data_IF_783388279060
#
_entry.id   IF_783388279060
#
_cell.length_a   1.000
_cell.length_b   1.000
_cell.length_c   1.000
_cell.angle_alpha   90.00
_cell.angle_beta   90.00
_cell.angle_gamma   90.00
#
_symmetry.space_group_name_H-M   'P 1'
#
loop_
_entity.id
_entity.type
_entity.pdbx_description
1 polymer ?
#
# COMPACT_ATOMS: atom_id res chain seq x y z
N UNK A 1 2.74 -22.42 -14.62
CA UNK A 1 2.26 -21.18 -15.35
C UNK A 1 0.95 -20.40 -15.51
N UNK A 2 0.34 -21.32 -16.11
CA UNK A 2 -1.29 -21.53 -16.52
C UNK A 2 -1.64 -20.42 -15.38
N UNK A 3 -1.46 -21.37 -14.13
CA UNK A 3 -1.86 -20.80 -12.91
C UNK A 3 -1.41 -19.50 -12.25
N UNK A 4 -0.71 -19.04 -12.82
CA UNK A 4 0.26 -17.78 -11.99
C UNK A 4 -0.35 -16.61 -12.96
N UNK A 5 -0.84 -16.97 -14.11
CA UNK A 5 -1.35 -15.75 -14.87
C UNK A 5 -3.49 -15.88 -14.35
N UNK A 6 -3.48 -16.93 -14.08
CA UNK A 6 -5.02 -16.95 -13.76
C UNK A 6 -4.80 -16.32 -12.19
N UNK A 7 -4.15 -16.38 -11.37
CA UNK A 7 -4.07 -15.14 -10.10
C UNK A 7 -3.30 -14.31 -10.71
N UNK A 8 -2.80 -13.87 -11.24
CA UNK A 8 -2.84 -12.68 -11.87
C UNK A 8 -3.60 -11.58 -12.14
N UNK A 9 -4.24 -12.14 -12.92
CA UNK A 9 -5.71 -11.94 -13.49
C UNK A 9 -7.12 -11.41 -12.83
N UNK A 10 -7.34 -12.26 -12.25
CA UNK A 10 -8.06 -11.95 -10.69
C UNK A 10 -7.68 -11.35 -9.79
N UNK A 11 -6.14 -11.12 -9.70
CA UNK A 11 -5.83 -9.97 -8.46
C UNK A 11 -6.42 -8.44 -9.39
N UNK A 12 -5.81 -8.42 -11.02
CA UNK A 12 -6.17 -7.17 -11.54
C UNK A 12 -7.66 -7.11 -11.63
N UNK A 13 -8.43 -8.18 -11.74
CA UNK A 13 -9.90 -8.01 -11.81
C UNK A 13 -10.47 -7.20 -10.76
N UNK A 14 -9.99 -7.51 -9.21
CA UNK A 14 -10.27 -7.35 -7.74
C UNK A 14 -9.68 -6.12 -7.51
N UNK A 15 -8.99 -5.46 -8.48
CA UNK A 15 -8.55 -3.98 -8.03
C UNK A 15 -9.18 -2.72 -8.53
N UNK A 16 -9.31 -1.83 -7.94
CA UNK A 16 -10.07 -0.92 -8.26
C UNK A 16 -9.18 0.00 -8.49
N UNK A 17 -8.46 0.05 -8.25
CA UNK A 17 -6.90 1.39 -7.94
C UNK A 17 -5.76 0.62 -7.97
N UNK A 18 -4.80 0.58 -8.18
CA UNK A 18 -3.48 0.29 -7.78
C UNK A 18 -2.33 2.12 -7.58
N UNK A 19 -1.02 1.62 -7.13
CA UNK A 19 -0.04 2.65 -6.90
C UNK A 19 1.32 1.88 -7.13
N UNK A 20 1.95 1.75 -7.66
CA UNK A 20 3.31 1.00 -7.51
C UNK A 20 4.52 2.37 -7.20
N UNK A 21 4.67 2.36 -5.88
CA UNK A 21 5.47 2.94 -4.54
C UNK A 21 7.03 3.21 -5.80
N UNK A 22 6.79 4.84 -5.46
CA UNK A 22 8.80 4.70 -6.19
C UNK A 22 8.65 4.74 -7.53
N UNK A 23 7.89 4.71 -8.20
CA UNK A 23 7.64 5.00 -9.40
C UNK A 23 6.85 6.48 -10.10
N UNK A 24 7.66 7.21 -10.47
CA UNK A 24 7.16 8.47 -11.06
C UNK A 24 5.68 9.02 -11.40
N UNK A 25 5.87 8.05 -12.17
CA UNK A 25 4.39 8.05 -12.84
C UNK A 25 2.87 7.93 -12.14
N UNK A 26 3.34 7.03 -11.87
CA UNK A 26 2.38 5.92 -10.95
C UNK A 26 1.79 6.64 -9.49
N UNK A 27 2.87 7.61 -9.02
CA UNK A 27 2.95 8.20 -7.78
C UNK A 27 2.50 9.98 -7.76
N UNK A 28 2.80 10.46 -9.14
CA UNK A 28 1.94 11.45 -9.89
C UNK A 28 0.46 11.55 -9.89
N UNK A 29 0.19 10.54 -10.77
CA UNK A 29 -1.37 9.95 -10.83
C UNK A 29 -2.01 9.76 -9.48
N UNK A 30 -1.52 9.65 -8.65
CA UNK A 30 -2.40 9.28 -7.33
C UNK A 30 -1.80 10.46 -6.11
N UNK A 31 -1.27 11.60 -6.83
CA UNK A 31 -1.26 12.91 -5.84
C UNK A 31 -0.40 12.71 -4.65
N UNK A 32 0.75 12.50 -5.17
CA UNK A 32 1.52 11.86 -3.83
C UNK A 32 2.04 12.80 -3.03
N UNK A 33 1.65 12.97 -1.70
CA UNK A 33 2.30 13.33 -0.63
C UNK A 33 3.37 12.93 0.29
N UNK A 34 4.41 13.72 1.01
CA UNK A 34 5.23 12.84 1.14
C UNK A 34 5.99 13.66 2.46
N UNK A 35 6.68 13.18 3.70
CA UNK A 35 7.63 13.90 3.81
C UNK A 35 8.74 13.23 4.95
N UNK A 36 10.01 13.49 4.61
CA UNK A 36 11.06 12.82 5.20
C UNK A 36 11.17 11.24 4.36
N UNK A 37 10.85 10.97 3.14
CA UNK A 37 10.15 9.81 2.67
C UNK A 37 11.35 9.75 1.55
N UNK A 38 12.20 8.25 0.61
CA UNK A 38 12.63 7.83 0.20
C UNK A 38 12.04 6.88 -0.70
N UNK A 39 12.72 6.99 -1.78
CA UNK A 39 12.19 5.96 -2.97
C UNK A 39 13.40 4.99 -3.67
N UNK A 40 13.55 3.81 -4.39
CA UNK A 40 14.51 3.13 -4.47
C UNK A 40 13.94 2.36 -5.52
N UNK A 41 15.00 1.25 -5.66
CA UNK A 41 14.64 0.10 -6.42
C UNK A 41 15.25 -1.09 -6.05
N UNK A 42 15.34 -2.28 -6.11
CA UNK A 42 15.63 -3.27 -5.69
C UNK A 42 14.69 -4.75 -6.78
N UNK A 43 15.93 -5.04 -6.93
CA UNK A 43 15.24 -6.41 -7.84
C UNK A 43 14.26 -5.72 -9.27
N UNK A 44 14.70 -4.87 -9.80
CA UNK A 44 13.93 -4.44 -10.99
C UNK A 44 12.08 -4.03 -10.09
N UNK A 45 12.11 -3.45 -9.13
CA UNK A 45 10.98 -3.26 -8.55
C UNK A 45 11.30 -1.72 -7.59
N UNK A 46 10.33 -0.67 -7.78
CA UNK A 46 10.54 0.05 -6.81
C UNK A 46 9.55 0.46 -5.64
N UNK A 47 10.47 0.94 -5.00
CA UNK A 47 9.72 1.07 -3.59
C UNK A 47 9.57 2.48 -3.08
N UNK A 48 8.91 2.59 -1.93
CA UNK A 48 9.03 4.01 -1.08
C UNK A 48 9.20 3.69 0.55
N UNK A 49 9.82 4.52 1.26
CA UNK A 49 10.01 4.36 2.87
C UNK A 49 9.50 5.61 3.34
N UNK A 50 9.37 5.77 4.27
CA UNK A 50 9.52 6.86 5.48
C UNK A 50 10.23 6.69 6.21
N UNK A 51 10.63 8.26 7.23
CA UNK A 51 12.04 7.96 8.01
C UNK A 51 11.38 9.01 9.36
N UNK A 52 11.88 8.55 10.50
CA UNK A 52 11.62 9.49 11.32
C UNK A 52 10.16 9.96 11.92
N UNK A 53 9.55 10.89 11.93
CA UNK A 53 8.19 11.49 11.52
C UNK A 53 7.35 11.97 10.50
N UNK A 54 8.01 11.24 9.25
CA UNK A 54 7.60 11.07 7.86
C UNK A 54 6.72 10.35 7.96
N UNK A 55 6.12 10.36 6.54
CA UNK A 55 5.17 10.05 5.60
C UNK A 55 4.83 9.60 4.22
N UNK A 56 4.17 9.37 3.68
CA UNK A 56 3.83 9.20 2.35
C UNK A 56 2.22 8.61 2.18
N UNK A 57 1.27 9.44 1.19
CA UNK A 57 0.28 9.52 0.97
C UNK A 57 0.22 9.64 -0.43
N UNK A 58 -0.98 8.94 -0.61
CA UNK A 58 -1.74 8.57 -2.38
C UNK A 58 -3.25 8.99 -2.12
N UNK A 59 -3.79 9.33 -3.22
CA UNK A 59 -5.58 9.37 -3.50
C UNK A 59 -5.62 8.21 -4.49
N UNK A 60 -6.49 7.72 -3.75
CA UNK A 60 -6.92 6.44 -4.93
C UNK A 60 -8.31 6.47 -4.78
N UNK A 61 -8.48 6.31 -6.41
CA UNK A 61 -9.94 6.03 -6.83
C UNK A 61 -10.39 4.97 -6.76
N UNK A 62 -11.62 5.11 -5.81
CA UNK A 62 -12.79 3.52 -6.17
C UNK A 62 -13.44 3.39 -7.26
N UNK A 63 -12.83 4.25 -8.32
CA UNK A 63 -13.61 3.99 -9.57
C UNK A 63 -15.23 3.46 -9.85
N UNK A 64 -15.93 4.05 -8.62
CA UNK A 64 -17.31 3.32 -9.13
C UNK A 64 -17.87 1.79 -8.24
N UNK A 65 -16.72 1.09 -8.11
CA UNK A 65 -16.23 0.19 -7.17
C UNK A 65 -16.82 -0.04 -6.27
N UNK A 66 -17.13 -0.83 -5.41
CA UNK A 66 -17.06 -1.42 -3.84
C UNK A 66 -15.88 -1.93 -3.14
N UNK A 67 -15.34 -1.05 -2.98
CA UNK A 67 -13.78 -1.01 -2.38
C UNK A 67 -13.81 -2.11 -0.83
N UNK A 68 -13.22 -2.91 -0.26
CA UNK A 68 -13.75 -3.68 0.87
C UNK A 68 -12.32 -3.80 1.39
N UNK A 69 -10.91 -3.86 0.85
CA UNK A 69 -9.92 -4.07 1.40
C UNK A 69 -8.71 -3.22 0.96
N UNK A 70 -7.62 -2.72 1.76
CA UNK A 70 -6.71 -2.47 1.15
C UNK A 70 -5.18 -3.29 1.26
N UNK A 71 -4.92 -3.53 0.50
CA UNK A 71 -3.76 -4.95 0.26
C UNK A 71 -2.16 -3.59 -0.40
N UNK A 72 -1.41 -3.98 0.40
CA UNK A 72 -0.07 -3.81 0.65
C UNK A 72 1.02 -4.38 0.25
N UNK A 73 2.19 -4.30 -0.56
CA UNK A 73 2.99 -5.23 -0.62
C UNK A 73 4.21 -4.47 -0.23
N UNK A 74 5.11 -5.09 0.75
CA UNK A 74 6.14 -4.57 1.18
C UNK A 74 7.83 -5.64 1.46
N UNK A 75 8.83 -5.13 1.85
CA UNK A 75 9.62 -6.07 2.27
C UNK A 75 9.76 -6.33 3.75
N UNK A 76 10.02 -7.78 3.99
CA UNK A 76 9.39 -8.27 4.99
C UNK A 76 11.03 -8.54 5.98
N UNK A 77 11.39 -8.51 7.17
CA UNK A 77 12.68 -8.68 7.61
C UNK A 77 13.33 -7.89 7.98
N UNK A 78 12.66 -6.43 7.62
CA UNK A 78 13.77 -5.28 7.75
C UNK A 78 13.59 -4.94 9.10
N UNK A 79 15.14 -4.77 9.58
CA UNK A 79 15.03 -4.48 11.35
C UNK A 79 14.71 -2.68 11.85
N UNK A 80 13.88 -2.72 12.38
CA UNK A 80 13.53 -1.33 13.09
C UNK A 80 12.85 -0.34 12.19
N UNK A 81 11.50 -1.37 11.49
CA UNK A 81 10.45 -1.24 10.54
C UNK A 81 9.35 -1.42 11.21
N UNK A 82 8.67 -0.12 11.14
CA UNK A 82 6.73 -0.51 11.25
C UNK A 82 6.13 0.21 10.51
N UNK A 83 4.74 0.03 10.47
CA UNK A 83 3.69 1.18 10.36
C UNK A 83 2.89 1.34 10.03
N UNK A 84 2.04 2.49 10.39
CA UNK A 84 0.54 2.69 10.52
C UNK A 84 -0.01 2.40 8.77
N UNK A 85 -0.79 2.54 8.63
CA UNK A 85 -1.16 2.33 7.40
C UNK A 85 -3.01 2.97 7.72
N UNK A 86 -3.21 4.00 6.92
CA UNK A 86 -4.22 5.02 7.63
C UNK A 86 -4.66 5.22 6.40
N UNK A 87 -6.51 5.11 6.66
CA UNK A 87 -7.22 5.62 5.40
C UNK A 87 -8.17 6.30 5.37
N UNK A 88 -8.22 7.47 5.13
CA UNK A 88 -9.30 8.61 5.29
C UNK A 88 -9.05 9.22 6.71
N UNK A 89 -7.60 9.20 7.41
CA UNK A 89 -7.77 9.73 8.30
C UNK A 89 -7.44 8.83 9.54
N UNK A 90 -7.94 7.58 9.47
CA UNK A 90 -8.57 6.24 10.59
C UNK A 90 -7.05 4.76 10.29
N UNK A 91 -7.08 4.78 11.28
CA UNK A 91 -5.61 3.58 11.13
C UNK A 91 -6.46 2.28 10.49
N UNK A 92 -6.22 1.92 9.77
CA UNK A 92 -6.91 0.05 9.44
C UNK A 92 -6.05 -0.82 9.92
N UNK A 93 -5.03 -0.07 9.97
CA UNK A 93 -3.73 -1.61 10.29
C UNK A 93 -2.37 -1.04 10.72
N UNK A 94 -1.39 -2.32 10.92
CA UNK A 94 -0.11 -2.08 10.99
C UNK A 94 0.81 -3.13 10.16
N UNK A 95 1.76 -2.42 9.44
CA UNK A 95 2.99 -3.35 8.84
C UNK A 95 3.89 -3.67 10.18
N UNK A 96 4.07 -5.01 10.31
CA UNK A 96 5.01 -5.12 11.34
C UNK A 96 6.33 -6.36 10.84
N UNK A 97 7.27 -6.02 11.35
CA UNK A 97 8.82 -6.62 10.83
C UNK A 97 7.98 -8.04 10.69
N UNK A 98 7.98 -8.87 10.15
CA UNK A 98 7.91 -10.84 9.41
C UNK A 98 8.87 -11.12 9.41
N UNK A 99 9.19 -12.42 10.56
CA UNK A 99 10.34 -13.09 10.39
C UNK A 99 10.66 -13.36 8.88
N UNK A 100 11.69 -13.53 8.41
CA UNK A 100 12.01 -14.04 7.44
C UNK A 100 12.45 -12.57 6.15
N UNK A 101 12.96 -12.53 4.92
CA UNK A 101 13.08 -11.49 4.16
C UNK A 101 12.27 -11.83 2.81
N UNK A 102 12.11 -10.68 2.12
CA UNK A 102 11.42 -11.24 0.90
C UNK A 102 9.98 -10.13 0.78
N UNK A 103 9.55 -10.09 -0.23
CA UNK A 103 7.88 -9.76 -0.67
C UNK A 103 7.49 -10.64 0.18
N UNK A 104 6.47 -9.43 1.07
CA UNK A 104 5.29 -9.65 1.88
C UNK A 104 4.36 -8.97 1.50
N UNK A 105 3.21 -9.65 1.55
CA UNK A 105 1.53 -8.98 1.29
C UNK A 105 0.30 -9.38 2.26
N UNK A 106 0.14 -7.94 2.95
CA UNK A 106 -0.54 -7.40 3.98
C UNK A 106 -2.12 -7.28 2.86
N UNK A 107 -3.07 -7.55 3.93
CA UNK A 107 -4.55 -7.07 3.98
C UNK A 107 -5.30 -6.39 5.02
N UNK A 108 -5.71 -5.31 4.53
CA UNK A 108 -6.71 -4.41 5.70
C UNK A 108 -8.12 -4.52 5.30
N UNK A 109 -9.24 -4.64 6.00
CA UNK A 109 -10.24 -4.66 6.00
C UNK A 109 -10.72 -2.96 6.01
N UNK A 110 -11.00 -2.59 5.27
CA UNK A 110 -11.68 -1.13 5.24
C UNK A 110 -13.38 -0.53 5.96
N UNK A 111 -13.61 0.41 7.13
CA UNK A 111 -14.69 0.35 7.69
C UNK A 111 -15.78 0.64 6.75
N UNK A 112 -16.67 0.28 6.91
CA UNK A 112 -17.97 0.58 6.49
C UNK A 112 -18.23 1.96 5.94
N UNK A 113 -17.64 2.84 6.81
CA UNK A 113 -18.12 4.72 7.00
C UNK A 113 -17.23 4.84 5.29
N UNK A 114 -16.33 3.84 4.92
CA UNK A 114 -15.75 4.32 3.87
C UNK A 114 -16.69 4.26 2.37
N UNK A 115 -18.04 3.45 2.42
CA UNK A 115 -18.29 2.93 1.06
C UNK A 115 -19.06 4.62 0.77
N UNK A 116 -18.68 4.30 -0.99
CA UNK A 116 -19.55 5.24 -1.21
C UNK A 116 -18.14 6.48 -1.85
N UNK A 117 -17.45 6.49 -0.73
CA UNK A 117 -16.89 7.40 -1.79
C UNK A 117 -15.91 6.88 -2.74
N UNK A 118 -15.86 8.46 -3.94
CA UNK A 118 -15.24 8.62 -5.16
C UNK A 118 -13.42 8.55 -4.93
N UNK A 119 -12.72 8.78 -3.50
CA UNK A 119 -11.25 8.77 -3.35
C UNK A 119 -11.38 8.81 -1.77
N UNK A 120 -10.36 7.35 -1.54
CA UNK A 120 -9.75 7.54 -0.27
C UNK A 120 -8.52 7.77 -0.10
N UNK A 121 -7.88 8.46 1.01
CA UNK A 121 -6.64 9.17 0.83
C UNK A 121 -6.02 7.70 1.34
N UNK A 122 -4.63 6.92 1.57
CA UNK A 122 -4.18 6.18 1.99
C UNK A 122 -2.76 6.80 2.54
N UNK A 123 -2.26 7.02 3.70
CA UNK A 123 -1.08 7.33 4.05
C UNK A 123 -0.73 6.07 4.80
N UNK A 124 0.54 6.17 4.74
CA UNK A 124 1.89 5.41 5.90
C UNK A 124 3.03 6.02 5.98
N UNK A 125 2.93 5.98 7.11
CA UNK A 125 3.78 6.23 8.16
C UNK A 125 4.83 5.56 9.57
N UNK A 126 5.66 5.78 10.07
CA UNK A 126 6.46 4.60 10.86
C UNK A 126 5.47 4.73 12.26
N UNK A 127 5.18 4.00 12.89
CA UNK A 127 5.22 4.44 14.75
C UNK A 127 5.41 4.45 15.67
N UNK A 128 6.17 3.15 15.76
CA UNK A 128 7.30 3.33 17.12
C UNK A 128 8.55 3.44 16.75
N UNK A 129 8.99 2.33 15.58
CA UNK A 129 9.88 2.77 14.76
C UNK A 129 11.04 3.39 13.93
N UNK A 130 11.86 3.33 13.71
CA UNK A 130 12.57 4.21 12.90
C UNK A 130 11.99 4.57 11.55
N UNK A 131 11.86 3.76 10.83
CA UNK A 131 11.38 3.88 9.59
C UNK A 131 10.12 2.82 9.51
N UNK A 132 9.46 3.17 7.93
CA UNK A 132 8.32 2.22 7.70
C UNK A 132 9.56 1.05 6.89
N UNK A 133 9.08 -0.41 6.34
CA UNK A 133 9.39 -0.66 5.68
C UNK A 133 9.31 -0.36 4.18
N UNK A 134 10.22 -0.88 3.15
CA UNK A 134 10.03 -0.53 2.01
C UNK A 134 8.35 -0.82 1.36
N UNK A 135 7.85 0.20 0.64
CA UNK A 135 6.50 -0.49 0.15
C UNK A 135 6.53 -0.47 -1.32
N UNK A 136 5.97 -1.61 -1.58
CA UNK A 136 6.50 -1.94 -3.13
C UNK A 136 4.83 -1.47 -4.04
N UNK A 137 4.12 -1.64 -3.75
CA UNK A 137 2.79 -1.14 -4.21
C UNK A 137 1.64 -1.35 -3.53
N UNK A 138 0.54 -0.39 -3.74
CA UNK A 138 -0.76 -0.44 -2.72
C UNK A 138 -1.88 -0.64 -3.53
N UNK A 139 -3.04 -1.92 -3.41
CA UNK A 139 -4.18 -1.92 -4.49
C UNK A 139 -5.30 -1.47 -3.23
N UNK A 140 -6.39 -1.00 -3.51
CA UNK A 140 -7.43 -0.88 -3.59
C UNK A 140 -8.59 -1.95 -3.83
N UNK A 141 -8.78 -3.31 -3.39
CA UNK A 141 -9.11 -4.42 -3.50
C UNK A 141 -11.20 -4.39 -3.21
N UNK A 142 -11.87 -4.96 -4.58
CA UNK A 142 -13.13 -4.69 -4.15
C UNK A 142 -13.65 -5.94 -3.58
N UNK A 143 -14.77 -5.85 -3.04
CA UNK A 143 -15.68 -7.19 -2.12
C UNK A 143 -14.99 -8.53 -3.35
N UNK A 144 -14.80 -9.63 -2.84
CA UNK A 144 -14.43 -10.64 -3.27
C UNK A 144 -16.36 -11.30 -3.51
N UNK A 145 -16.54 -12.14 -4.69
CA UNK A 145 -18.05 -12.32 -4.75
C UNK A 145 -17.75 -14.16 -4.90
#
# INVERSE_FOLDING_TARGET
LARSEREKNELEAATADKVICGEQQPESDHFIRSEQSRNGSHNDRHWRDATGKGWFSYRMKTNGRDVSRLRVEYEGGMADTDALVMVEERTVGMLSPVDGRGMKTAYFDLPDEMDGKDVLTVKITPSEKKATPRVYEVRLMTAKK
#
